data_IF_419503657373
#
_entry.id   IF_419503657373
#
_cell.length_a   1.000
_cell.length_b   1.000
_cell.length_c   1.000
_cell.angle_alpha   90.00
_cell.angle_beta   90.00
_cell.angle_gamma   90.00
#
_symmetry.space_group_name_H-M   'P 1'
#
loop_
_entity.id
_entity.type
_entity.pdbx_description
1 polymer ?
#
# COMPACT_ATOMS: atom_id res chain seq x y z
N UNK A 1 3.71 10.30 0.07
CA UNK A 1 3.76 9.84 1.75
C UNK A 1 4.76 8.88 1.81
N UNK A 2 5.23 8.95 2.79
CA UNK A 2 6.68 8.32 2.89
C UNK A 2 6.56 7.45 3.99
N UNK A 3 7.04 5.74 3.93
CA UNK A 3 6.62 5.26 5.50
C UNK A 3 8.35 4.90 5.33
N UNK A 4 8.81 4.18 6.26
CA UNK A 4 10.28 4.39 6.92
C UNK A 4 10.05 3.20 8.09
N UNK A 5 11.08 2.18 7.60
CA UNK A 5 11.35 0.96 8.17
C UNK A 5 12.32 1.03 8.72
N UNK A 6 12.59 0.31 9.83
CA UNK A 6 14.22 0.03 10.55
C UNK A 6 14.26 -1.01 10.87
N UNK A 7 15.28 -2.12 10.60
CA UNK A 7 15.08 -3.20 11.47
C UNK A 7 17.02 -4.24 11.29
N UNK A 8 16.67 -5.57 10.65
CA UNK A 8 17.65 -5.89 10.79
C UNK A 8 17.86 -6.82 9.02
N UNK A 9 18.65 -7.03 8.32
CA UNK A 9 18.67 -7.76 6.86
C UNK A 9 18.92 -9.24 7.45
N UNK A 10 18.65 -10.12 6.56
CA UNK A 10 18.82 -11.42 6.61
C UNK A 10 19.81 -12.12 6.90
N UNK A 11 21.29 -10.78 7.05
CA UNK A 11 22.45 -11.32 7.17
C UNK A 11 22.72 -10.78 8.76
N UNK A 12 21.71 -10.35 9.46
CA UNK A 12 21.29 -9.23 10.75
C UNK A 12 22.21 -8.46 10.93
N UNK A 13 22.22 -7.08 9.96
CA UNK A 13 23.07 -6.09 9.60
C UNK A 13 21.90 -5.05 9.66
N UNK A 14 22.17 -3.80 10.21
CA UNK A 14 21.30 -2.82 10.34
C UNK A 14 20.64 -2.50 8.49
N UNK A 15 19.28 -2.08 8.86
CA UNK A 15 18.61 -1.44 7.32
C UNK A 15 17.58 -1.28 7.33
N UNK A 16 18.19 0.24 6.67
CA UNK A 16 16.87 1.30 6.93
C UNK A 16 16.18 1.44 5.59
N UNK A 17 14.82 1.59 5.37
CA UNK A 17 14.15 1.21 3.95
C UNK A 17 13.26 2.30 4.08
N UNK A 18 12.82 3.11 2.84
CA UNK A 18 12.01 4.08 2.83
C UNK A 18 10.91 3.58 1.71
N UNK A 19 9.47 3.85 1.79
CA UNK A 19 8.52 3.20 0.78
C UNK A 19 7.83 4.82 0.49
N UNK A 20 8.42 4.85 -0.80
CA UNK A 20 7.82 6.73 -0.77
C UNK A 20 6.40 6.12 -1.81
N UNK A 21 5.59 7.10 -1.53
CA UNK A 21 4.21 7.04 -2.84
C UNK A 21 4.14 8.40 -3.44
N UNK A 22 4.39 8.51 -4.30
CA UNK A 22 4.22 10.02 -4.89
C UNK A 22 3.28 10.18 -5.67
N UNK A 23 2.34 11.37 -6.34
CA UNK A 23 1.24 11.62 -7.47
C UNK A 23 1.38 12.86 -7.64
N UNK A 24 1.25 13.48 -8.89
CA UNK A 24 0.97 14.50 -9.37
C UNK A 24 0.25 15.15 -9.58
N UNK A 25 0.06 16.67 -9.59
CA UNK A 25 -1.45 16.89 -10.06
C UNK A 25 -2.74 16.78 -8.92
N UNK A 26 -2.41 16.88 -7.51
CA UNK A 26 -3.21 17.07 -6.08
C UNK A 26 -3.99 15.68 -6.47
N UNK A 27 -3.81 14.58 -7.11
CA UNK A 27 -4.79 13.46 -6.66
C UNK A 27 -4.34 12.82 -4.94
N UNK A 28 -3.55 13.25 -4.43
CA UNK A 28 -3.09 12.59 -2.81
C UNK A 28 -4.58 11.99 -2.46
N UNK A 29 -5.60 13.01 -2.48
CA UNK A 29 -7.00 12.52 -1.61
C UNK A 29 -7.80 11.58 -2.04
N UNK A 30 -7.36 10.67 -3.14
CA UNK A 30 -8.16 9.65 -3.92
C UNK A 30 -7.63 8.00 -3.30
N UNK A 31 -6.30 8.05 -2.73
CA UNK A 31 -5.86 7.38 -2.31
C UNK A 31 -6.38 6.71 -1.60
N UNK A 32 -6.93 7.13 -0.41
CA UNK A 32 -7.53 6.02 0.39
C UNK A 32 -9.10 5.61 -0.76
N UNK A 33 -10.05 6.03 -1.14
CA UNK A 33 -11.01 5.44 -2.53
C UNK A 33 -10.48 4.49 -2.58
N UNK A 34 -9.20 3.76 -2.86
CA UNK A 34 -8.64 2.95 -3.77
C UNK A 34 -8.83 1.36 -2.84
N UNK A 35 -8.62 1.38 -1.76
CA UNK A 35 -8.72 0.57 -0.55
C UNK A 35 -10.45 -0.10 -0.69
N UNK A 36 -11.37 1.23 -0.88
CA UNK A 36 -12.90 0.69 -0.83
C UNK A 36 -13.32 0.12 -2.42
N UNK A 37 -12.86 0.37 -3.61
CA UNK A 37 -13.07 -0.18 -4.64
C UNK A 37 -11.94 -1.82 -4.77
N UNK A 38 -11.10 -1.64 -4.10
CA UNK A 38 -10.70 -3.11 -4.09
C UNK A 38 -11.61 -4.20 -3.03
N UNK A 39 -11.67 -3.62 -1.96
CA UNK A 39 -13.21 -4.39 -1.42
C UNK A 39 -13.89 -4.49 -1.93
N UNK A 40 -14.52 -3.79 -2.46
CA UNK A 40 -15.67 -3.94 -3.46
C UNK A 40 -15.80 -4.90 -5.11
N UNK A 41 -14.12 -4.98 -5.09
CA UNK A 41 -14.11 -6.54 -6.47
C UNK A 41 -14.08 -7.61 -5.79
N UNK A 42 -13.13 -7.76 -4.27
CA UNK A 42 -13.34 -8.42 -3.47
C UNK A 42 -14.99 -9.42 -3.31
N UNK A 43 -16.02 -8.90 -2.50
CA UNK A 43 -16.87 -8.59 -1.93
C UNK A 43 -17.82 -9.17 -3.35
N UNK A 44 -17.64 -8.73 -5.07
CA UNK A 44 -18.52 -9.29 -6.03
C UNK A 44 -17.80 -10.23 -6.58
N UNK A 45 -16.54 -10.54 -6.07
CA UNK A 45 -16.23 -12.00 -6.45
C UNK A 45 -16.53 -12.99 -5.49
N UNK A 46 -16.96 -13.00 -4.54
CA UNK A 46 -17.53 -13.91 -3.66
C UNK A 46 -16.73 -14.28 -2.37
N UNK A 47 -15.61 -13.57 -1.83
CA UNK A 47 -14.69 -13.56 -1.16
C UNK A 47 -15.66 -13.13 0.43
N UNK A 48 -15.37 -14.14 1.22
CA UNK A 48 -15.67 -14.13 2.35
C UNK A 48 -15.20 -13.21 3.48
N UNK A 49 -15.96 -12.47 3.95
CA UNK A 49 -15.34 -11.74 5.25
C UNK A 49 -15.84 -11.58 6.83
N UNK A 50 -15.05 -11.44 7.52
CA UNK A 50 -15.42 -12.10 9.21
C UNK A 50 -16.64 -10.73 9.30
N UNK A 51 -17.82 -11.20 9.72
CA UNK A 51 -19.00 -10.27 10.45
C UNK A 51 -18.33 -9.25 11.11
N UNK A 52 -18.67 -7.55 11.26
CA UNK A 52 -18.22 -6.74 12.15
C UNK A 52 -17.31 -5.71 11.68
N UNK A 53 -16.88 -4.60 12.38
CA UNK A 53 -16.14 -3.72 11.98
C UNK A 53 -14.67 -4.11 12.52
N UNK A 54 -13.60 -4.11 11.55
CA UNK A 54 -12.53 -4.84 11.33
C UNK A 54 -11.07 -3.90 10.46
N UNK A 55 -10.04 -3.37 11.08
CA UNK A 55 -8.90 -3.33 10.31
C UNK A 55 -8.76 -3.92 8.80
N UNK A 56 -8.18 -2.75 8.04
CA UNK A 56 -7.93 -3.46 6.90
C UNK A 56 -6.85 -4.40 6.61
N UNK A 57 -6.02 -4.39 7.95
CA UNK A 57 -4.57 -5.42 7.72
C UNK A 57 -5.42 -6.87 7.60
N UNK A 58 -4.20 -7.29 6.48
CA UNK A 58 -4.21 -8.44 5.75
C UNK A 58 -5.55 -8.87 4.91
N UNK A 59 -6.27 -7.46 4.85
CA UNK A 59 -7.21 -7.94 4.04
C UNK A 59 -7.34 -7.96 2.48
N UNK A 60 -6.19 -6.03 2.42
CA UNK A 60 -5.75 -5.95 1.36
C UNK A 60 -4.25 -5.50 1.31
N UNK A 61 -3.55 -6.15 -0.01
CA UNK A 61 -2.01 -6.62 0.00
C UNK A 61 -1.45 -4.99 -0.91
N UNK A 62 -0.16 -4.53 -0.51
CA UNK A 62 0.15 -3.57 -1.10
C UNK A 62 0.45 -4.00 -3.13
N UNK A 63 0.32 -4.78 -3.48
CA UNK A 63 0.51 -5.20 -4.69
C UNK A 63 -0.78 -5.28 -5.43
N UNK A 64 -2.06 -5.21 -4.72
CA UNK A 64 -3.27 -5.11 -5.17
C UNK A 64 -3.51 -3.71 -6.14
N UNK A 65 -3.17 -3.08 -4.99
CA UNK A 65 -3.14 -1.29 -5.50
C UNK A 65 -2.14 -0.64 -6.81
N UNK A 66 -1.69 -1.64 -7.46
CA UNK A 66 -1.26 -1.56 -8.64
C UNK A 66 -1.75 -1.34 -9.57
N UNK A 67 -2.99 -1.71 -9.81
CA UNK A 67 -3.77 -1.55 -11.60
C UNK A 67 -4.04 0.11 -11.12
N UNK A 68 -4.92 -0.01 -9.82
CA UNK A 68 -4.99 1.65 -9.48
C UNK A 68 -4.02 2.53 -9.16
N UNK A 69 -2.91 2.33 -9.03
CA UNK A 69 -1.79 3.47 -8.66
C UNK A 69 -1.46 3.47 -10.14
N UNK A 70 -1.46 2.64 -10.86
CA UNK A 70 -1.14 3.00 -12.93
C UNK A 70 -2.38 4.18 -13.40
N UNK A 71 -3.59 3.51 -13.33
CA UNK A 71 -4.19 4.45 -13.45
C UNK A 71 -4.51 5.57 -12.95
N UNK A 72 -3.97 6.32 -12.02
CA UNK A 72 -4.24 8.06 -11.55
C UNK A 72 -2.79 7.97 -11.88
N UNK A 73 -1.59 7.60 -12.06
CA UNK A 73 -0.21 8.11 -12.41
C UNK A 73 0.63 7.97 -11.13
N UNK A 74 -0.02 7.11 -10.01
CA UNK A 74 0.69 7.23 -8.77
C UNK A 74 1.78 6.67 -8.61
N UNK A 75 2.87 6.79 -8.32
CA UNK A 75 4.17 5.95 -8.30
C UNK A 75 4.61 5.72 -6.89
N UNK A 76 5.23 4.24 -6.87
CA UNK A 76 5.98 4.05 -6.08
C UNK A 76 7.38 3.56 -5.80
N UNK A 77 7.86 3.55 -4.84
CA UNK A 77 9.60 3.45 -4.77
C UNK A 77 9.79 3.13 -3.66
N UNK A 78 10.88 1.98 -3.39
CA UNK A 78 11.68 1.58 -2.18
C UNK A 78 13.04 1.82 -2.22
N UNK A 79 13.73 2.64 -1.45
CA UNK A 79 14.80 3.15 -1.17
C UNK A 79 15.11 2.60 0.20
N UNK A 80 16.46 1.80 -0.23
CA UNK A 80 17.77 2.01 1.03
C UNK A 80 17.92 3.68 1.55
N UNK A 81 17.62 3.37 2.95
CA UNK A 81 18.28 4.65 3.31
C UNK A 81 19.71 4.85 3.75
N UNK A 82 20.73 5.89 3.94
CA UNK A 82 21.43 6.05 4.48
C UNK A 82 21.30 6.46 5.43
N UNK A 83 22.37 6.12 6.59
CA UNK A 83 22.24 6.51 7.94
C UNK A 83 22.94 8.01 7.99
#
# INVERSE_FOLDING_TARGET
>A
MVIRLHGLSSQREPLHLEWHLTVDNNYGPEIPCMAAILLTRKLVRGDTFAPGAQTSEGSLLLHEFEPEFARWGIQTEVIEGVD
#
